data_IF_180849589512
#
_entry.id   IF_180849589512
#
_cell.length_a   1.000
_cell.length_b   1.000
_cell.length_c   1.000
_cell.angle_alpha   90.00
_cell.angle_beta   90.00
_cell.angle_gamma   90.00
#
_symmetry.space_group_name_H-M   'P 1'
#
loop_
_entity.id
_entity.type
_entity.pdbx_description
1 polymer ?
#
# COMPACT_ATOMS: atom_id res chain seq x y z
N UNK A 1 11.55 2.78 8.23
CA UNK A 1 11.80 1.73 8.66
C UNK A 1 10.56 0.77 8.35
N UNK A 2 10.84 -0.45 8.17
CA UNK A 2 9.63 -1.85 7.96
C UNK A 2 8.53 -1.81 8.89
N UNK A 3 7.30 -2.25 9.05
CA UNK A 3 6.63 -2.58 10.14
C UNK A 3 7.36 -3.55 10.73
N UNK A 4 6.94 -3.94 12.06
CA UNK A 4 7.36 -5.14 12.60
C UNK A 4 6.22 -6.28 12.09
N UNK A 5 6.02 -7.75 11.86
CA UNK A 5 6.06 -9.11 11.42
C UNK A 5 4.42 -9.14 12.14
N UNK A 6 4.25 -8.69 13.54
CA UNK A 6 2.85 -8.84 13.93
C UNK A 6 2.06 -7.89 13.25
N UNK A 7 2.03 -6.27 13.06
CA UNK A 7 1.45 -5.53 13.08
C UNK A 7 1.23 -5.64 10.94
N UNK A 8 2.18 -6.06 10.36
CA UNK A 8 2.30 -6.24 8.63
C UNK A 8 1.29 -7.62 8.80
N UNK A 9 1.18 -8.57 9.89
CA UNK A 9 0.27 -9.97 9.66
C UNK A 9 -1.07 -9.30 9.88
N UNK A 10 -1.34 -8.64 10.90
CA UNK A 10 -2.34 -8.18 11.49
C UNK A 10 -3.55 -7.13 10.29
N UNK A 11 -2.43 -6.23 9.18
CA UNK A 11 -3.09 -6.01 8.15
C UNK A 11 -3.46 -6.45 7.02
N UNK A 12 -2.62 -7.13 6.99
CA UNK A 12 -3.03 -8.61 6.05
C UNK A 12 -3.68 -9.18 6.04
N UNK A 13 -4.23 -9.82 6.95
CA UNK A 13 -5.09 -11.28 7.62
C UNK A 13 -5.97 -10.70 8.73
N UNK A 14 -6.19 -9.47 9.16
CA UNK A 14 -7.08 -9.14 9.90
C UNK A 14 -8.53 -8.17 9.37
N UNK A 15 -7.47 -7.23 8.47
CA UNK A 15 -8.60 -6.24 8.20
C UNK A 15 -9.06 -6.26 6.99
N UNK A 16 -10.56 -6.61 6.58
CA UNK A 16 -11.94 -6.68 6.47
C UNK A 16 -12.61 -5.37 5.57
N UNK A 17 -12.49 -3.99 6.21
CA UNK A 17 -13.07 -2.99 5.89
C UNK A 17 -12.75 -2.21 5.24
N UNK A 18 -12.93 -2.00 3.83
CA UNK A 18 -12.68 -1.04 2.37
C UNK A 18 -12.76 0.61 2.88
N UNK A 19 -13.81 0.59 3.45
CA UNK A 19 -13.87 2.10 3.90
C UNK A 19 -13.04 2.04 5.16
N UNK A 20 -12.77 1.62 5.64
CA UNK A 20 -11.66 1.71 6.84
C UNK A 20 -10.20 2.18 6.65
N UNK A 21 -9.51 0.93 5.95
CA UNK A 21 -8.76 0.82 4.93
C UNK A 21 -8.46 2.07 3.66
N UNK A 22 -9.34 2.48 3.44
CA UNK A 22 -8.81 3.68 2.23
C UNK A 22 -9.50 4.93 3.11
N UNK A 23 -9.90 5.28 3.81
CA UNK A 23 -9.88 6.19 4.74
C UNK A 23 -8.31 6.41 5.72
N UNK A 24 -7.67 5.55 5.62
CA UNK A 24 -6.02 5.35 6.43
C UNK A 24 -5.17 5.72 5.45
N UNK A 25 -5.57 5.22 4.29
CA UNK A 25 -4.34 5.71 2.61
C UNK A 25 -4.45 6.93 2.15
N UNK A 26 -5.98 7.58 2.84
CA UNK A 26 -6.58 9.09 1.85
C UNK A 26 -5.41 9.34 2.60
N UNK A 27 -5.35 9.40 4.28
CA UNK A 27 -5.03 9.97 5.60
C UNK A 27 -3.60 9.99 5.42
N UNK A 28 -2.41 8.95 5.27
CA UNK A 28 -1.50 8.47 4.76
C UNK A 28 -0.55 9.23 4.06
N UNK A 29 -1.86 9.68 2.68
CA UNK A 29 -1.02 10.22 1.68
C UNK A 29 -1.40 11.46 1.81
N UNK A 30 -2.04 12.27 2.50
CA UNK A 30 -1.98 13.98 3.18
C UNK A 30 -0.11 13.55 3.76
N UNK A 31 0.11 12.93 5.35
CA UNK A 31 1.15 12.86 5.84
C UNK A 31 2.45 12.66 4.96
N UNK A 32 2.03 11.93 4.01
CA UNK A 32 3.62 11.61 3.30
C UNK A 32 3.81 13.25 2.54
N UNK A 33 2.38 13.51 1.95
CA UNK A 33 2.68 15.15 1.36
C UNK A 33 3.52 16.02 2.33
N UNK A 34 3.22 16.16 3.69
CA UNK A 34 4.19 16.95 4.58
C UNK A 34 5.66 16.37 5.04
N UNK A 35 5.48 15.17 5.02
CA UNK A 35 7.04 14.76 5.10
C UNK A 35 7.74 15.04 4.55
N UNK A 36 7.51 15.37 2.86
CA UNK A 36 8.54 16.17 1.82
C UNK A 36 8.88 17.87 2.17
N UNK A 37 8.07 18.53 2.93
CA UNK A 37 7.96 19.82 3.56
C UNK A 37 8.48 19.76 4.90
N UNK A 38 8.55 18.73 5.76
CA UNK A 38 9.02 18.88 7.26
C UNK A 38 10.00 17.87 7.40
N UNK A 39 10.52 17.75 8.40
CA UNK A 39 11.30 16.78 9.17
C UNK A 39 11.26 16.17 10.80
N UNK A 40 9.51 15.76 11.15
CA UNK A 40 9.58 15.32 12.37
C UNK A 40 10.59 14.19 12.94
N UNK A 41 10.32 14.22 13.90
CA UNK A 41 11.38 13.06 14.37
C UNK A 41 10.70 11.40 13.98
N UNK A 42 11.65 10.53 13.53
CA UNK A 42 11.05 9.12 12.93
C UNK A 42 10.51 8.41 14.55
N UNK A 43 11.13 9.00 15.38
CA UNK A 43 9.99 8.14 16.31
C UNK A 43 8.77 8.47 17.08
N UNK A 44 8.65 9.30 16.59
CA UNK A 44 7.32 10.33 16.87
C UNK A 44 6.22 9.70 16.59
N UNK A 45 5.15 9.28 17.46
CA UNK A 45 4.00 8.56 16.71
C UNK A 45 3.25 9.24 16.15
N UNK A 46 2.54 8.39 14.83
CA UNK A 46 2.09 8.90 13.81
C UNK A 46 0.77 9.67 14.00
N UNK A 47 0.18 9.38 15.33
CA UNK A 47 -1.06 9.93 15.74
C UNK A 47 -1.10 11.19 16.27
N UNK A 48 -0.05 10.99 17.63
CA UNK A 48 0.62 12.60 17.82
C UNK A 48 0.33 13.45 16.71
N UNK A 49 1.95 13.20 15.46
CA UNK A 49 2.45 13.70 14.39
C UNK A 49 0.99 14.77 13.52
N UNK A 50 -0.03 13.83 13.55
CA UNK A 50 -1.55 13.90 13.20
C UNK A 50 -2.24 14.52 13.84
N UNK A 51 -2.10 14.69 14.84
CA UNK A 51 -3.09 15.72 16.07
C UNK A 51 -2.41 16.98 15.87
N UNK A 52 -1.35 17.11 16.12
CA UNK A 52 -0.80 18.01 16.62
C UNK A 52 0.11 18.83 15.82
N UNK A 53 1.16 18.13 14.88
CA UNK A 53 1.99 18.73 13.98
C UNK A 53 1.18 19.36 12.94
N UNK A 54 -0.15 18.35 12.56
CA UNK A 54 -0.88 18.30 11.56
C UNK A 54 -2.08 18.77 11.18
N UNK A 55 -2.69 19.60 12.60
CA UNK A 55 -3.98 19.89 12.82
C UNK A 55 -5.17 19.17 11.95
N UNK A 56 -5.04 17.81 11.88
CA UNK A 56 -5.74 16.67 11.56
C UNK A 56 -6.67 16.19 12.83
N UNK A 57 -6.83 16.85 14.10
CA UNK A 57 -7.64 15.79 14.89
C UNK A 57 -9.05 15.14 14.53
N UNK A 58 -9.54 15.82 13.71
CA UNK A 58 -11.30 15.29 13.10
C UNK A 58 -10.58 13.99 12.65
N UNK A 59 -9.63 13.61 11.86
CA UNK A 59 -8.96 12.69 10.66
C UNK A 59 -8.49 12.12 11.70
N UNK A 60 -7.79 12.00 12.40
CA UNK A 60 -7.06 11.10 13.36
C UNK A 60 -8.24 10.51 14.52
N UNK A 61 -9.61 11.10 14.98
CA UNK A 61 -10.29 9.87 15.61
C UNK A 61 -11.11 9.35 14.65
N UNK A 62 -11.91 9.45 13.47
CA UNK A 62 -12.30 8.43 12.53
C UNK A 62 -11.48 7.27 12.32
N UNK A 63 -10.24 7.45 12.37
CA UNK A 63 -9.53 6.42 12.00
C UNK A 63 -9.07 5.01 13.13
N UNK A 64 -10.01 3.86 12.96
CA UNK A 64 -9.77 2.48 14.04
C UNK A 64 -9.18 2.08 13.90
N UNK A 65 -8.21 2.16 12.81
CA UNK A 65 -7.28 0.91 12.77
C UNK A 65 -5.86 0.62 13.96
N UNK A 66 -5.89 -0.33 14.28
CA UNK A 66 -4.93 -0.15 16.16
C UNK A 66 -3.63 -0.06 15.41
N UNK A 67 -3.30 -0.52 14.37
CA UNK A 67 -1.90 -0.70 13.69
C UNK A 67 -1.11 0.91 13.54
N UNK A 68 -2.26 1.94 13.33
CA UNK A 68 -2.12 3.46 12.86
C UNK A 68 -1.41 4.02 14.35
N UNK A 69 -1.95 3.66 15.47
CA UNK A 69 -1.74 3.99 16.63
C UNK A 69 -0.40 3.57 17.42
N UNK A 70 0.15 2.17 17.23
CA UNK A 70 1.27 1.42 17.28
C UNK A 70 2.62 2.44 16.53
N UNK A 71 2.01 2.72 15.59
CA UNK A 71 2.95 3.18 14.42
C UNK A 71 3.59 4.56 14.91
N UNK A 72 4.85 4.45 14.29
CA UNK A 72 5.64 5.78 14.20
C UNK A 72 5.97 6.57 12.80
N UNK A 73 6.31 8.00 12.48
CA UNK A 73 6.69 8.34 11.42
C UNK A 73 7.77 7.65 10.61
N UNK A 74 8.42 6.90 11.55
CA UNK A 74 9.57 6.01 10.23
C UNK A 74 9.14 4.85 9.47
N UNK A 75 7.85 4.55 10.19
CA UNK A 75 6.83 3.59 9.48
C UNK A 75 6.47 3.95 8.76
N UNK A 76 5.57 5.00 8.08
CA UNK A 76 4.86 5.58 7.19
C UNK A 76 4.80 4.66 5.91
N UNK A 77 5.68 4.68 5.30
CA UNK A 77 5.98 3.83 4.19
C UNK A 77 5.33 2.90 4.39
N UNK A 78 6.54 1.99 4.45
CA UNK A 78 5.84 0.74 5.27
C UNK A 78 4.37 -0.15 5.44
N UNK A 79 3.49 0.87 5.93
CA UNK A 79 2.16 1.22 6.50
C UNK A 79 1.52 1.62 5.31
N UNK A 80 1.72 2.25 4.38
CA UNK A 80 1.02 2.53 3.33
C UNK A 80 1.19 1.20 2.68
N UNK A 81 2.77 0.72 2.19
CA UNK A 81 2.45 -0.84 1.28
C UNK A 81 1.35 -1.74 1.68
N UNK A 82 1.66 -1.93 3.34
CA UNK A 82 0.81 -2.95 3.42
C UNK A 82 -0.83 -2.97 3.59
N UNK A 83 -0.91 -1.56 3.86
CA UNK A 83 -2.35 -1.13 3.88
C UNK A 83 -3.43 -1.09 2.18
N UNK A 84 -2.22 -0.52 1.32
CA UNK A 84 -2.44 -0.41 -0.33
C UNK A 84 -2.71 -1.95 -0.83
N UNK A 85 -1.97 -3.28 -0.42
CA UNK A 85 -1.26 -4.31 -0.63
C UNK A 85 -2.76 -4.76 -0.48
N UNK A 86 -3.43 -4.99 0.92
CA UNK A 86 -4.42 -5.05 1.51
C UNK A 86 -5.85 -4.82 0.91
N UNK A 87 -5.55 -3.78 0.44
CA UNK A 87 -6.96 -2.75 -0.21
C UNK A 87 -7.09 -3.66 -1.60
N UNK A 88 -5.84 -3.62 -2.25
CA UNK A 88 -6.04 -3.68 -3.29
C UNK A 88 -6.44 -5.61 -3.37
N UNK A 89 -5.79 -6.70 -2.17
CA UNK A 89 -6.35 -8.04 -2.28
C UNK A 89 -7.72 -8.46 -2.03
N UNK A 90 -8.34 -7.21 -0.98
CA UNK A 90 -9.82 -6.98 -0.79
C UNK A 90 -10.81 -6.91 -2.18
N UNK A 91 -10.23 -5.88 -3.28
CA UNK A 91 -10.67 -5.79 -4.26
C UNK A 91 -11.01 -7.14 -5.22
N UNK A 92 -9.53 -7.83 -4.95
CA UNK A 92 -9.63 -9.21 -5.89
C UNK A 92 -10.75 -10.18 -5.04
N UNK A 93 -10.40 -10.15 -3.98
CA UNK A 93 -11.47 -11.02 -3.10
C UNK A 93 -13.03 -10.57 -3.63
N UNK A 94 -13.16 -9.53 -4.20
CA UNK A 94 -14.97 -8.62 -4.54
C UNK A 94 -15.06 -8.97 -5.96
N UNK A 95 -13.78 -9.51 -6.77
CA UNK A 95 -14.02 -9.73 -8.21
C UNK A 95 -14.02 -8.41 -8.69
N UNK A 96 -13.59 -7.52 -7.99
CA UNK A 96 -12.98 -5.86 -8.85
C UNK A 96 -11.34 -5.91 -9.13
N UNK A 97 -11.58 -5.18 -9.93
CA UNK A 97 -10.06 -5.00 -10.61
C UNK A 97 -9.27 -3.62 -9.62
N UNK A 98 -8.13 -4.17 -8.83
CA UNK A 98 -7.40 -3.11 -7.93
C UNK A 98 -6.67 -2.15 -8.69
N UNK A 99 -6.56 -2.35 -9.53
CA UNK A 99 -5.76 -1.19 -10.67
C UNK A 99 -6.49 -0.34 -11.75
N UNK A 100 -7.61 -0.29 -11.76
CA UNK A 100 -8.98 0.99 -12.38
C UNK A 100 -8.38 1.72 -12.70
N UNK A 101 -7.19 2.59 -11.82
CA UNK A 101 -7.17 4.21 -12.24
C UNK A 101 -5.76 4.19 -12.98
N UNK A 102 -5.19 2.71 -13.47
CA UNK A 102 -3.98 3.26 -14.32
C UNK A 102 -4.57 3.32 -15.48
N UNK A 103 -4.40 4.32 -16.53
CA UNK A 103 -5.22 5.09 -17.30
C UNK A 103 -4.77 4.44 -18.43
N UNK A 104 -3.07 3.81 -18.48
CA UNK A 104 -2.55 3.22 -20.11
C UNK A 104 -3.52 1.63 -19.95
N UNK A 105 -4.53 1.78 -20.89
CA UNK A 105 -4.64 0.11 -21.01
C UNK A 105 -3.92 -1.24 -21.35
N UNK A 106 -2.83 -0.85 -21.81
CA UNK A 106 -1.87 -1.08 -22.11
C UNK A 106 -1.04 -2.50 -21.30
N UNK A 107 -1.39 -1.84 -19.86
CA UNK A 107 -1.11 -2.67 -18.92
C UNK A 107 -2.33 -3.16 -18.20
N UNK A 108 -3.24 -3.18 -18.56
CA UNK A 108 -4.56 -4.32 -18.37
C UNK A 108 -5.11 -5.49 -19.48
N UNK A 109 -3.52 -5.71 -20.41
CA UNK A 109 -3.66 -6.85 -20.97
C UNK A 109 -3.87 -8.07 -20.21
N UNK A 110 -4.30 -8.88 -20.86
CA UNK A 110 -4.57 -10.25 -19.55
C UNK A 110 -3.77 -11.22 -20.29
N UNK A 111 -3.35 -12.19 -19.88
CA UNK A 111 -1.89 -13.21 -20.01
C UNK A 111 -2.73 -14.45 -20.37
N UNK A 112 -2.00 -14.64 -21.66
CA UNK A 112 -2.59 -16.00 -22.16
C UNK A 112 -2.54 -17.20 -21.05
N UNK A 113 -3.43 -18.34 -20.99
CA UNK A 113 -3.42 -19.51 -20.24
C UNK A 113 -1.65 -20.11 -20.29
N UNK A 114 -1.32 -20.33 -21.15
CA UNK A 114 0.32 -20.27 -21.28
C UNK A 114 0.82 -19.54 -20.91
N UNK A 115 1.21 -18.41 -20.84
CA UNK A 115 1.44 -17.23 -19.86
C UNK A 115 1.31 -17.54 -18.47
N UNK A 116 0.25 -17.21 -18.46
CA UNK A 116 0.00 -17.30 -16.62
C UNK A 116 0.94 -18.74 -16.12
N UNK A 117 0.53 -20.17 -16.82
CA UNK A 117 1.08 -21.30 -16.27
C UNK A 117 3.00 -20.99 -16.15
N UNK A 118 3.39 -20.82 -17.17
CA UNK A 118 4.89 -19.98 -16.88
C UNK A 118 5.41 -19.52 -15.89
N UNK A 119 4.69 -18.05 -15.75
CA UNK A 119 4.35 -17.13 -14.79
C UNK A 119 4.25 -18.08 -13.48
N UNK A 120 3.53 -18.34 -13.02
CA UNK A 120 3.15 -19.27 -12.02
C UNK A 120 4.03 -20.00 -11.43
N UNK A 121 4.69 -20.57 -12.65
CA UNK A 121 6.09 -21.94 -11.95
C UNK A 121 6.94 -21.11 -11.72
N UNK A 122 7.56 -20.29 -12.44
CA UNK A 122 8.74 -18.95 -12.05
C UNK A 122 8.02 -18.20 -10.72
N UNK A 123 6.75 -17.89 -10.12
CA UNK A 123 6.71 -17.01 -8.92
C UNK A 123 7.32 -18.34 -7.84
N UNK A 124 6.15 -19.81 -8.26
CA UNK A 124 6.94 -20.64 -7.37
C UNK A 124 8.34 -21.22 -7.15
N UNK A 125 9.23 -20.87 -7.89
CA UNK A 125 10.92 -20.72 -7.68
C UNK A 125 11.11 -19.85 -6.55
N UNK A 126 10.58 -18.66 -6.76
CA UNK A 126 11.22 -17.46 -6.27
C UNK A 126 10.56 -17.70 -4.58
N UNK A 127 11.83 -17.97 -3.56
CA UNK A 127 11.27 -18.06 -1.91
C UNK A 127 11.12 -17.00 -1.18
N UNK A 128 11.11 -15.85 -1.67
CA UNK A 128 10.52 -14.11 -1.44
C UNK A 128 9.29 -13.59 -2.08
N UNK A 129 8.59 -14.94 -2.58
CA UNK A 129 7.79 -13.90 -3.12
C UNK A 129 6.16 -13.18 -3.05
N UNK A 130 6.59 -13.15 -1.37
CA UNK A 130 5.45 -11.68 -1.04
C UNK A 130 6.30 -10.52 -0.78
N UNK A 131 7.77 -10.73 -1.25
CA UNK A 131 8.01 -9.88 -1.14
C UNK A 131 8.25 -8.95 -2.31
N UNK A 132 8.34 -9.99 -3.32
CA UNK A 132 8.52 -9.66 -5.02
C UNK A 132 7.15 -8.70 -5.23
N UNK A 133 6.16 -9.44 -4.54
CA UNK A 133 4.48 -9.05 -4.74
C UNK A 133 4.17 -7.75 -4.32
N UNK A 134 5.09 -7.41 -2.87
CA UNK A 134 4.58 -6.08 -2.17
C UNK A 134 5.42 -5.24 -2.94
N UNK A 135 6.22 -5.25 -3.50
CA UNK A 135 7.33 -4.17 -4.01
C UNK A 135 7.03 -3.86 -5.54
N UNK A 136 6.53 -5.12 -6.11
CA UNK A 136 5.83 -5.25 -7.55
C UNK A 136 4.55 -4.11 -7.56
N UNK A 137 3.42 -4.96 -6.53
CA UNK A 137 2.41 -3.86 -5.91
C UNK A 137 2.89 -2.15 -6.00
N UNK A 138 3.77 -1.88 -4.94
CA UNK A 138 4.66 -0.59 -4.72
C UNK A 138 4.86 0.17 -6.08
N UNK A 139 5.87 -0.50 -6.95
CA UNK A 139 5.96 -0.23 -8.16
C UNK A 139 4.80 -0.03 -9.35
N UNK A 140 3.65 -0.55 -9.11
CA UNK A 140 2.88 -0.25 -10.12
C UNK A 140 1.91 0.98 -9.21
N UNK A 141 1.14 0.87 -8.25
CA UNK A 141 0.53 1.88 -7.58
C UNK A 141 1.44 3.42 -7.58
N UNK A 142 2.94 3.61 -7.59
CA UNK A 142 3.65 4.61 -7.41
C UNK A 142 4.39 4.87 -9.25
N UNK A 143 4.28 4.20 -9.96
CA UNK A 143 4.63 4.26 -11.29
C UNK A 143 4.09 5.83 -11.97
N UNK A 144 4.52 7.00 -12.52
CA UNK A 144 4.24 7.90 -13.40
C UNK A 144 4.35 7.42 -14.88
N UNK A 145 3.18 7.02 -14.89
CA UNK A 145 3.05 6.19 -16.44
C UNK A 145 3.50 6.93 -17.72
N UNK A 146 3.80 8.60 -17.00
CA UNK A 146 4.28 9.47 -18.51
C UNK A 146 5.45 9.10 -19.63
N UNK A 147 6.47 8.29 -19.29
CA UNK A 147 7.34 7.60 -20.06
C UNK A 147 7.76 6.04 -20.07
N UNK A 148 6.54 5.48 -19.62
CA UNK A 148 7.24 4.06 -19.31
C UNK A 148 6.25 3.37 -20.22
N UNK A 149 6.92 2.57 -21.13
CA UNK A 149 6.05 2.26 -22.86
C UNK A 149 6.41 0.49 -22.27
N UNK A 150 5.67 -0.47 -22.49
CA UNK A 150 5.21 -1.86 -21.85
C UNK A 150 6.62 -2.55 -22.60
N UNK A 151 6.90 -1.99 -24.13
CA UNK A 151 7.89 -2.69 -24.66
C UNK A 151 9.10 -2.81 -23.60
N UNK A 152 9.38 -4.07 -22.48
CA UNK A 152 10.17 -4.04 -22.26
C UNK A 152 10.96 -5.41 -22.81
N UNK A 153 11.79 -5.34 -23.68
CA UNK A 153 12.61 -6.56 -24.52
C UNK A 153 13.29 -6.85 -23.66
#
# INVERSE_FOLDING_TARGET
>A
EPLNTNDRNCIMNDFRFLNEISAALSTLRIVIGFLKLSFPSPELKLMTYLKKDLKLEDRAQTLNLQVLRSSQVKHIQSLWEALSLRQSSLLIEMNQNPFIMIEDQQFHEMFTETQEKEIMKTLAEIAESDILITELHYVILNMKLKNVHPSWA
#
